data_IF_893756716793
#
_entry.id   IF_893756716793
#
_cell.length_a   1.000
_cell.length_b   1.000
_cell.length_c   1.000
_cell.angle_alpha   90.00
_cell.angle_beta   90.00
_cell.angle_gamma   90.00
#
_symmetry.space_group_name_H-M   'P 1'
#
loop_
_entity.id
_entity.type
_entity.pdbx_description
1 polymer ?
#
# COMPACT_ATOMS: atom_id res chain seq x y z
N UNK A 1 31.34 2.62 -35.62
CA UNK A 1 30.55 3.19 -35.23
C UNK A 1 29.85 3.10 -34.13
N UNK A 2 30.26 3.72 -32.96
CA UNK A 2 30.08 3.97 -31.31
C UNK A 2 28.80 4.63 -31.35
N UNK A 3 28.10 3.70 -30.16
CA UNK A 3 26.88 4.55 -29.68
C UNK A 3 27.06 5.56 -29.05
N UNK A 4 26.30 6.83 -29.10
CA UNK A 4 26.68 7.67 -28.41
C UNK A 4 26.55 7.45 -26.93
N UNK A 5 27.04 7.93 -25.97
CA UNK A 5 27.16 7.77 -24.49
C UNK A 5 25.93 8.29 -24.06
N UNK A 6 25.35 7.63 -23.24
CA UNK A 6 24.38 8.08 -22.77
C UNK A 6 24.72 8.70 -20.83
N UNK A 7 24.88 10.29 -20.97
CA UNK A 7 25.29 10.42 -19.61
C UNK A 7 24.40 10.16 -18.26
N UNK A 8 24.93 9.89 -17.58
CA UNK A 8 24.10 9.30 -16.16
C UNK A 8 23.28 11.08 -16.18
N UNK A 9 21.99 10.89 -16.39
CA UNK A 9 20.90 12.17 -15.52
C UNK A 9 21.13 12.83 -13.70
N UNK A 10 22.01 13.78 -13.55
CA UNK A 10 22.74 14.05 -12.04
C UNK A 10 21.05 14.59 -11.70
N UNK A 11 20.29 13.48 -10.38
CA UNK A 11 19.21 14.19 -10.09
C UNK A 11 19.99 16.01 -9.34
N UNK A 12 19.34 17.26 -9.79
CA UNK A 12 19.45 18.32 -9.75
C UNK A 12 19.49 18.39 -8.18
N UNK A 13 20.72 19.05 -7.62
CA UNK A 13 21.03 19.20 -6.47
C UNK A 13 19.70 20.07 -4.96
N UNK A 14 18.96 20.37 -6.34
CA UNK A 14 17.73 21.40 -5.35
C UNK A 14 17.06 20.49 -4.68
N UNK A 15 16.88 19.15 -5.50
CA UNK A 15 16.29 18.15 -4.85
C UNK A 15 16.70 17.40 -3.68
N UNK A 16 17.78 17.67 -3.84
CA UNK A 16 18.89 17.06 -2.42
C UNK A 16 18.47 17.97 -1.34
N UNK A 17 18.41 19.04 -1.58
CA UNK A 17 18.89 20.25 -0.53
C UNK A 17 17.25 20.41 0.28
N UNK A 18 16.30 20.09 -0.30
CA UNK A 18 15.22 20.24 0.78
C UNK A 18 14.71 18.92 0.83
N UNK A 19 15.09 17.60 0.88
CA UNK A 19 15.38 16.34 1.37
C UNK A 19 16.08 16.02 2.48
N UNK A 20 17.24 17.44 2.88
CA UNK A 20 17.49 17.26 4.62
C UNK A 20 16.99 18.10 5.37
N UNK A 21 16.29 19.15 4.70
CA UNK A 21 15.27 19.73 5.62
C UNK A 21 14.23 18.85 5.75
N UNK A 22 13.73 18.00 5.40
CA UNK A 22 12.52 16.48 5.38
C UNK A 22 12.94 15.97 6.81
N UNK A 23 14.20 15.50 6.89
CA UNK A 23 14.92 14.90 8.02
C UNK A 23 14.55 14.81 9.53
N UNK A 24 14.65 16.32 9.24
CA UNK A 24 14.82 16.86 10.65
C UNK A 24 13.51 17.04 12.30
N UNK A 25 12.29 16.38 11.21
CA UNK A 25 10.99 16.74 11.56
C UNK A 25 10.37 15.31 11.61
N UNK A 26 11.01 14.26 11.90
CA UNK A 26 10.24 12.86 11.69
C UNK A 26 8.88 12.88 12.78
N UNK A 27 9.35 13.29 14.18
CA UNK A 27 8.35 13.67 14.94
C UNK A 27 7.21 14.71 14.84
N UNK A 28 6.95 15.61 14.30
CA UNK A 28 5.95 16.41 13.78
C UNK A 28 5.41 16.00 12.51
N UNK A 29 6.26 15.15 11.36
CA UNK A 29 5.61 14.77 10.25
C UNK A 29 4.62 13.96 10.55
N UNK A 30 4.48 12.99 11.32
CA UNK A 30 3.53 12.12 11.78
C UNK A 30 1.91 12.59 12.17
N UNK A 31 2.02 13.87 12.71
CA UNK A 31 1.04 14.65 13.00
C UNK A 31 -0.15 15.06 11.88
N UNK A 32 0.77 15.41 10.80
CA UNK A 32 0.25 16.03 9.75
C UNK A 32 0.01 15.80 8.68
N UNK A 33 0.37 14.27 8.15
CA UNK A 33 0.68 13.47 6.88
C UNK A 33 -0.95 12.39 7.01
N UNK A 34 -1.29 11.98 8.43
CA UNK A 34 -2.75 11.07 8.55
C UNK A 34 -3.85 11.97 8.48
N UNK A 35 -3.87 13.61 8.23
CA UNK A 35 -5.04 13.93 8.20
C UNK A 35 -6.23 13.49 7.24
N UNK A 36 -7.17 12.73 7.62
CA UNK A 36 -8.43 12.30 6.83
C UNK A 36 -9.07 13.59 6.91
N UNK A 37 -9.05 14.03 7.73
CA UNK A 37 -10.15 15.16 8.17
C UNK A 37 -9.69 16.12 6.93
N UNK A 38 -8.71 16.56 6.26
CA UNK A 38 -8.07 17.72 5.23
C UNK A 38 -8.82 17.20 4.06
N UNK A 39 -9.04 15.84 4.04
CA UNK A 39 -9.80 15.22 2.87
C UNK A 39 -11.36 15.77 2.48
N UNK A 40 -11.56 16.12 1.22
CA UNK A 40 -13.00 16.28 0.91
C UNK A 40 -13.87 14.90 0.79
N UNK A 41 -15.12 15.06 0.89
CA UNK A 41 -15.85 13.92 0.99
C UNK A 41 -15.70 12.90 0.19
N UNK A 42 -15.40 13.18 -1.10
CA UNK A 42 -15.22 12.43 -2.27
C UNK A 42 -14.31 12.07 -2.68
N UNK A 43 -12.97 12.43 -1.73
CA UNK A 43 -11.58 11.89 -1.52
C UNK A 43 -11.51 10.68 -0.47
N UNK A 44 -11.88 11.22 0.38
CA UNK A 44 -12.53 10.43 1.50
C UNK A 44 -13.20 8.89 1.15
N UNK A 45 -14.27 9.10 0.44
CA UNK A 45 -14.91 8.02 0.02
C UNK A 45 -13.90 7.18 -1.54
N UNK A 46 -13.53 7.67 -1.89
CA UNK A 46 -12.16 7.77 -2.61
C UNK A 46 -11.38 6.54 -2.20
N UNK A 47 -10.75 6.77 -1.18
CA UNK A 47 -9.71 6.40 0.17
C UNK A 47 -10.19 5.33 0.41
N UNK A 48 -11.66 4.91 0.84
CA UNK A 48 -12.65 4.10 1.67
C UNK A 48 -12.80 2.65 0.37
N UNK A 49 -13.06 3.54 -0.96
CA UNK A 49 -13.52 2.53 -1.66
C UNK A 49 -11.90 1.84 -1.87
N UNK A 50 -10.30 2.03 -2.38
CA UNK A 50 -9.55 1.45 -1.82
C UNK A 50 -9.31 0.78 -0.65
N UNK A 51 -9.57 0.77 0.05
CA UNK A 51 -9.25 -0.01 1.20
C UNK A 51 -10.14 -1.04 0.93
N UNK A 52 -11.24 -1.07 0.76
CA UNK A 52 -12.28 -1.99 0.62
C UNK A 52 -11.62 -3.13 -0.84
N UNK A 53 -11.36 -2.77 -1.94
CA UNK A 53 -10.87 -3.05 -2.56
C UNK A 53 -9.73 -4.41 -2.15
N UNK A 54 -9.32 -4.09 -1.00
CA UNK A 54 -8.23 -4.87 -0.46
C UNK A 54 -8.56 -5.67 0.06
N UNK A 55 -8.84 -5.09 1.49
CA UNK A 55 -9.35 -6.03 2.69
C UNK A 55 -10.74 -5.61 3.21
N UNK A 56 -11.30 -5.13 2.31
CA UNK A 56 -12.88 -5.05 2.56
C UNK A 56 -14.01 -5.96 1.88
N UNK A 57 -15.19 -6.40 2.41
CA UNK A 57 -16.32 -7.06 2.03
C UNK A 57 -17.74 -6.48 2.01
N UNK A 58 -18.45 -6.55 0.96
CA UNK A 58 -19.66 -6.49 1.35
C UNK A 58 -20.44 -8.01 1.48
N UNK A 59 -21.19 -8.16 2.45
CA UNK A 59 -22.07 -9.24 2.87
C UNK A 59 -23.77 -8.38 3.25
N UNK A 60 -24.43 -9.99 2.58
CA UNK A 60 -26.34 -9.64 2.58
C UNK A 60 -26.38 -10.79 3.41
N UNK A 61 -27.11 -11.02 4.38
CA UNK A 61 -27.27 -12.05 4.94
C UNK A 61 -29.25 -12.49 5.38
N UNK A 62 -30.28 -13.03 5.46
CA UNK A 62 -31.33 -13.53 5.97
C UNK A 62 -31.56 -13.35 7.21
N UNK A 63 -32.06 -12.11 7.76
CA UNK A 63 -32.37 -12.15 9.80
C UNK A 63 -33.48 -13.35 10.06
N UNK A 64 -33.58 -14.04 11.02
CA UNK A 64 -34.15 -15.11 11.30
C UNK A 64 -35.40 -14.39 11.84
N UNK A 65 -35.69 -13.17 11.95
CA UNK A 65 -36.87 -12.42 12.50
C UNK A 65 -37.27 -11.32 11.91
N UNK A 66 -36.62 -11.47 11.05
CA UNK A 66 -37.22 -9.70 9.97
C UNK A 66 -37.37 -10.06 8.35
N UNK A 67 -38.30 -9.70 7.91
CA UNK A 67 -38.58 -9.69 6.75
C UNK A 67 -37.26 -9.14 5.86
N UNK A 68 -36.49 -7.88 6.61
CA UNK A 68 -35.18 -7.32 5.66
C UNK A 68 -33.94 -8.09 5.54
N UNK A 69 -33.39 -8.12 4.91
CA UNK A 69 -31.90 -8.94 4.63
C UNK A 69 -30.98 -7.39 5.72
N UNK A 70 -29.76 -8.76 6.65
CA UNK A 70 -29.11 -7.49 6.94
C UNK A 70 -27.69 -7.41 5.93
N UNK A 71 -27.43 -6.03 6.08
CA UNK A 71 -26.54 -5.53 5.13
C UNK A 71 -25.44 -4.86 5.69
N UNK A 72 -23.81 -5.88 5.29
CA UNK A 72 -22.83 -5.36 5.92
C UNK A 72 -21.26 -4.77 5.27
N UNK A 73 -21.38 -3.85 5.61
CA UNK A 73 -19.52 -3.51 5.24
C UNK A 73 -18.90 -4.34 6.50
N UNK A 74 -17.37 -4.96 6.14
CA UNK A 74 -16.44 -5.29 6.82
C UNK A 74 -15.18 -5.32 6.16
N UNK A 75 -13.96 -5.00 7.12
CA UNK A 75 -12.89 -4.19 6.96
C UNK A 75 -11.96 -5.54 7.93
N UNK A 76 -11.30 -6.13 7.24
CA UNK A 76 -10.50 -7.18 8.32
C UNK A 76 -8.94 -7.34 8.13
N UNK A 77 -8.48 -7.28 9.13
CA UNK A 77 -6.74 -7.11 9.19
C UNK A 77 -5.87 -7.63 10.30
N UNK A 78 -4.78 -7.99 9.83
CA UNK A 78 -4.19 -8.21 11.24
C UNK A 78 -3.98 -7.62 12.79
N UNK A 79 -4.50 -8.11 13.53
CA UNK A 79 -4.79 -7.58 14.51
C UNK A 79 -3.10 -6.84 15.51
N UNK A 80 -2.04 -7.68 14.82
CA UNK A 80 -0.93 -6.93 15.69
C UNK A 80 -0.06 -5.86 14.79
N UNK A 81 -0.27 -6.23 12.80
CA UNK A 81 0.66 -5.13 11.72
C UNK A 81 -0.45 -4.04 11.75
N UNK A 82 -1.80 -4.39 11.68
CA UNK A 82 -2.44 -3.08 11.00
C UNK A 82 -3.47 -2.57 12.12
N UNK A 83 -3.48 -2.89 13.27
CA UNK A 83 -4.41 -2.46 14.03
C UNK A 83 -3.61 -0.54 14.46
N UNK A 84 -2.46 -0.44 14.22
CA UNK A 84 -2.25 1.62 14.02
C UNK A 84 -2.78 1.90 13.14
N UNK A 85 -2.89 0.95 11.73
CA UNK A 85 -4.11 1.81 10.89
C UNK A 85 -5.10 1.88 11.03
N UNK A 86 -5.75 0.81 11.48
CA UNK A 86 -7.02 1.14 11.72
C UNK A 86 -7.44 2.38 12.85
N UNK A 87 -6.95 2.49 13.80
CA UNK A 87 -7.17 3.30 14.68
C UNK A 87 -6.80 4.53 14.38
N UNK A 88 -5.95 5.20 13.53
CA UNK A 88 -5.25 6.32 13.11
C UNK A 88 -5.87 6.77 12.29
N UNK A 89 -6.40 5.79 11.43
CA UNK A 89 -6.84 6.64 9.58
C UNK A 89 -7.99 6.00 9.25
N UNK A 90 -8.46 4.49 9.53
CA UNK A 90 -9.73 3.97 9.22
C UNK A 90 -11.10 4.46 10.17
N UNK A 91 -10.56 4.56 11.45
CA UNK A 91 -11.62 4.55 12.13
C UNK A 91 -12.17 6.25 12.09
N UNK A 92 -11.26 7.17 11.67
CA UNK A 92 -11.53 8.85 11.60
C UNK A 92 -11.94 8.76 10.00
N UNK A 93 -11.04 7.85 8.90
CA UNK A 93 -12.48 7.80 7.93
C UNK A 93 -13.82 7.43 8.31
N UNK A 94 -13.77 6.60 8.65
CA UNK A 94 -14.99 5.60 8.82
C UNK A 94 -16.20 6.98 9.44
N UNK A 95 -15.53 7.48 10.17
CA UNK A 95 -16.44 8.27 11.19
C UNK A 95 -17.03 9.59 10.45
N UNK A 96 -16.01 10.14 9.43
CA UNK A 96 -16.16 11.03 8.62
C UNK A 96 -17.13 11.12 7.15
N UNK A 97 -17.60 9.64 7.20
CA UNK A 97 -18.56 9.16 5.98
C UNK A 97 -19.43 8.66 6.51
N UNK A 98 -19.69 7.92 7.92
CA UNK A 98 -20.92 7.39 7.83
C UNK A 98 -21.55 7.97 9.43
N UNK A 99 -22.75 8.16 9.89
CA UNK A 99 -23.15 8.94 11.39
C UNK A 99 -23.21 7.39 12.37
N UNK A 100 -23.11 6.22 11.70
CA UNK A 100 -23.31 5.21 12.83
C UNK A 100 -21.50 4.93 13.69
N UNK A 101 -21.72 4.53 14.66
CA UNK A 101 -20.35 4.19 15.86
C UNK A 101 -19.58 3.11 15.20
N UNK A 102 -18.48 3.42 14.80
CA UNK A 102 -17.25 2.20 14.38
C UNK A 102 -16.97 2.00 15.53
N UNK A 103 -16.99 0.41 15.57
CA UNK A 103 -16.55 -0.31 16.94
C UNK A 103 -15.05 -1.56 15.78
N UNK A 104 -14.09 -1.57 16.57
CA UNK A 104 -13.08 -2.72 16.34
C UNK A 104 -13.67 -3.56 16.92
N UNK A 105 -13.86 -4.94 16.67
CA UNK A 105 -13.46 -6.33 16.96
C UNK A 105 -12.66 -7.06 17.00
N UNK A 106 -11.64 -7.15 18.11
CA UNK A 106 -10.67 -8.25 17.89
C UNK A 106 -11.35 -10.28 18.21
N UNK A 107 -10.29 -10.55 16.86
CA UNK A 107 -10.84 -12.38 17.75
C UNK A 107 -9.16 -12.59 17.66
N UNK A 108 -9.05 -12.74 19.26
CA UNK A 108 -7.81 -12.99 19.93
C UNK A 108 -6.92 -13.86 19.47
N UNK A 109 -8.21 -15.43 19.38
CA UNK A 109 -7.86 -16.35 18.34
C UNK A 109 -7.30 -16.63 17.31
N UNK A 110 -6.84 -16.10 16.39
CA UNK A 110 -7.18 -15.97 15.21
C UNK A 110 -6.27 -14.51 14.54
N UNK A 111 -5.16 -13.82 15.72
CA UNK A 111 -5.13 -12.88 15.59
C UNK A 111 -5.45 -11.81 13.94
N UNK A 112 -6.83 -11.37 14.58
CA UNK A 112 -7.60 -10.95 13.17
C UNK A 112 -8.19 -9.56 14.04
N UNK A 113 -8.09 -8.04 13.46
CA UNK A 113 -8.70 -7.42 13.82
C UNK A 113 -10.73 -6.52 12.44
N UNK A 114 -11.47 -6.75 13.19
CA UNK A 114 -12.67 -7.06 12.20
C UNK A 114 -12.86 -5.22 12.82
N UNK A 115 -13.26 -4.47 11.73
CA UNK A 115 -14.72 -3.29 11.65
C UNK A 115 -15.86 -3.71 11.01
N UNK A 116 -17.03 -4.07 11.89
CA UNK A 116 -18.07 -4.67 10.81
C UNK A 116 -18.80 -3.33 11.10
N UNK A 117 -19.55 -2.59 10.16
CA UNK A 117 -20.56 -1.48 9.93
C UNK A 117 -21.71 -1.76 9.16
N UNK A 118 -22.50 -1.22 9.63
CA UNK A 118 -24.20 -1.35 8.70
C UNK A 118 -24.29 -0.11 8.31
N UNK A 119 -24.36 0.41 7.13
CA UNK A 119 -24.72 1.54 6.97
C UNK A 119 -25.33 1.35 5.65
N UNK A 120 -26.98 1.51 5.23
CA UNK A 120 -27.81 0.89 4.18
C UNK A 120 -27.29 1.57 2.44
N UNK A 121 -27.39 3.66 2.88
CA UNK A 121 -26.65 4.00 2.10
C UNK A 121 -25.22 4.07 1.42
N UNK A 122 -24.53 3.73 2.24
CA UNK A 122 -22.98 3.71 1.89
C UNK A 122 -22.91 2.14 1.04
N UNK A 123 -23.45 0.91 1.65
CA UNK A 123 -23.70 -0.30 1.16
C UNK A 123 -24.10 0.15 -0.69
N UNK A 124 -25.53 0.39 0.19
CA UNK A 124 -26.29 0.74 -1.69
C UNK A 124 -25.16 0.99 -2.51
N UNK A 125 -24.66 2.47 -2.40
CA UNK A 125 -23.48 2.92 -3.12
C UNK A 125 -22.28 2.27 -3.56
N UNK A 126 -21.60 1.79 -2.71
CA UNK A 126 -20.67 0.59 -3.37
C UNK A 126 -20.96 -0.46 -4.15
N UNK A 127 -22.51 -0.99 -4.02
CA UNK A 127 -23.00 -1.55 -5.16
C UNK A 127 -23.42 -1.33 -6.05
N UNK A 128 -24.01 -0.20 -6.35
CA UNK A 128 -23.94 0.66 -7.33
C UNK A 128 -22.86 0.70 -8.41
N UNK A 129 -21.71 1.18 -7.56
CA UNK A 129 -20.62 1.01 -8.07
C UNK A 129 -19.78 0.29 -8.52
N UNK A 130 -20.60 -1.21 -8.86
CA UNK A 130 -20.44 -2.41 -9.24
C UNK A 130 -19.46 -3.34 -7.91
N UNK A 131 -19.17 -2.83 -6.91
CA UNK A 131 -18.80 -3.80 -5.45
C UNK A 131 -19.32 -4.86 -5.53
N UNK A 132 -18.85 -6.03 -5.72
CA UNK A 132 -19.04 -7.34 -5.31
C UNK A 132 -19.94 -7.71 -3.69
N UNK A 133 -21.04 -8.33 -3.77
CA UNK A 133 -21.85 -8.61 -2.61
C UNK A 133 -21.18 -10.05 -2.43
N UNK A 134 -20.74 -10.40 -1.64
CA UNK A 134 -20.11 -11.48 -0.98
C UNK A 134 -18.58 -12.00 -1.29
N UNK A 135 -18.48 -13.02 -1.95
CA UNK A 135 -16.91 -13.34 -2.21
C UNK A 135 -16.52 -12.53 -3.52
N UNK A 136 -14.95 -11.98 -3.12
CA UNK A 136 -14.32 -10.89 -4.28
C UNK A 136 -13.81 -11.67 -5.65
N UNK A 137 -13.79 -11.64 -6.48
CA UNK A 137 -13.77 -12.29 -7.98
C UNK A 137 -12.33 -11.83 -8.17
N UNK A 138 -12.37 -11.96 -9.59
CA UNK A 138 -11.09 -11.80 -10.75
C UNK A 138 -12.05 -10.41 -11.38
N UNK A 139 -13.34 -9.64 -11.20
CA UNK A 139 -13.77 -9.03 -11.82
C UNK A 139 -13.93 -7.93 -10.84
N UNK A 140 -12.96 -7.25 -10.23
CA UNK A 140 -12.78 -6.26 -9.36
C UNK A 140 -12.48 -5.29 -10.23
N UNK A 141 -12.94 -4.01 -10.28
CA UNK A 141 -12.31 -2.69 -11.15
C UNK A 141 -12.75 -1.63 -10.16
N UNK A 142 -12.16 -0.41 -10.80
CA UNK A 142 -12.42 0.80 -10.20
C UNK A 142 -13.32 1.29 -11.41
N UNK A 143 -14.21 1.80 -10.55
CA UNK A 143 -15.46 2.46 -11.59
C UNK A 143 -14.69 3.90 -12.52
N UNK A 144 -15.27 3.93 -13.62
CA UNK A 144 -14.97 5.54 -14.63
C UNK A 144 -15.43 6.32 -14.02
N UNK A 145 -16.53 6.79 -13.04
CA UNK A 145 -16.72 8.01 -12.53
C UNK A 145 -15.91 8.30 -11.19
N UNK A 146 -14.71 7.39 -10.79
CA UNK A 146 -13.50 7.83 -10.22
C UNK A 146 -12.12 8.39 -10.86
N UNK A 147 -12.45 7.46 -12.26
CA UNK A 147 -11.53 8.14 -12.78
C UNK A 147 -11.84 9.40 -13.60
N UNK A 148 -13.26 9.91 -13.88
CA UNK A 148 -13.84 11.41 -14.72
C UNK A 148 -13.53 11.99 -13.75
N UNK A 149 -13.20 11.87 -12.12
CA UNK A 149 -13.25 12.92 -11.29
C UNK A 149 -11.56 12.91 -10.58
N UNK A 150 -10.85 12.38 -10.91
CA UNK A 150 -9.28 12.54 -10.92
C UNK A 150 -9.02 11.83 -9.33
N UNK A 151 -9.99 10.94 -9.00
CA UNK A 151 -9.67 10.46 -7.65
C UNK A 151 -9.07 8.70 -7.49
N UNK A 152 -8.66 9.00 -8.55
CA UNK A 152 -7.97 7.46 -8.47
C UNK A 152 -6.43 7.30 -7.50
N UNK A 153 -5.61 8.82 -7.71
CA UNK A 153 -4.61 8.80 -6.48
C UNK A 153 -5.42 8.61 -4.97
N UNK A 154 -6.68 8.63 -5.04
CA UNK A 154 -6.87 8.40 -3.41
C UNK A 154 -7.19 6.59 -3.48
N UNK A 155 -7.74 6.30 -4.47
CA UNK A 155 -8.42 4.57 -4.63
C UNK A 155 -6.51 3.89 -4.60
N UNK A 156 -6.04 4.09 -5.32
CA UNK A 156 -4.65 3.39 -5.22
C UNK A 156 -3.92 4.06 -3.58
N UNK A 157 -4.08 5.29 -3.44
CA UNK A 157 -3.21 4.98 -1.60
C UNK A 157 -4.11 3.87 -0.64
N UNK A 158 -5.42 4.11 -0.85
CA UNK A 158 -6.31 3.08 -0.31
C UNK A 158 -5.65 1.17 -0.43
N UNK A 159 -5.49 1.10 -1.73
CA UNK A 159 -5.39 -0.16 -2.08
C UNK A 159 -3.79 -0.23 -1.56
N UNK A 160 -2.97 0.11 -1.52
CA UNK A 160 -1.76 0.25 -1.26
C UNK A 160 -1.59 0.15 0.45
N UNK A 161 -2.90 0.61 1.19
CA UNK A 161 -2.42 0.70 2.10
C UNK A 161 -2.99 -0.75 2.78
N UNK A 162 -3.49 -1.65 2.34
CA UNK A 162 -4.13 -2.86 2.66
C UNK A 162 -3.15 -4.30 1.97
N UNK A 163 -3.63 -4.21 0.20
CA UNK A 163 -2.87 -4.72 -0.63
C UNK A 163 -1.62 -4.70 -0.84
N UNK A 164 -1.12 -3.26 -0.90
CA UNK A 164 0.14 -3.13 -1.48
C UNK A 164 0.97 -3.00 -0.25
N UNK A 165 2.78 -2.66 -1.07
CA UNK A 165 3.72 -3.04 0.34
C UNK A 165 4.66 -2.35 -0.48
N UNK A 166 5.44 -1.85 0.30
CA UNK A 166 7.05 -1.31 0.33
C UNK A 166 7.84 -2.62 0.54
N UNK A 167 8.55 -3.20 -0.41
CA UNK A 167 9.60 -4.32 0.13
C UNK A 167 10.72 -4.07 -0.22
N UNK A 168 11.72 -4.52 0.80
CA UNK A 168 13.20 -4.10 0.72
C UNK A 168 13.86 -5.39 0.30
N UNK A 169 14.56 -5.38 -1.10
CA UNK A 169 14.77 -6.46 -1.79
C UNK A 169 16.77 -6.54 -1.19
N UNK A 170 17.27 -8.00 -1.03
CA UNK A 170 18.56 -7.69 -0.38
C UNK A 170 19.43 -7.61 -2.03
N UNK A 171 19.65 -6.91 -2.76
CA UNK A 171 21.10 -7.17 -3.48
C UNK A 171 22.04 -7.04 -3.29
N UNK A 172 23.29 -7.96 -3.46
CA UNK A 172 24.42 -8.44 -3.10
C UNK A 172 24.81 -7.49 -1.70
N UNK A 173 24.67 -6.34 -2.15
CA UNK A 173 25.89 -5.44 -1.14
C UNK A 173 24.84 -4.22 -0.60
N UNK A 174 23.44 -3.98 -0.85
CA UNK A 174 22.52 -2.69 -1.00
C UNK A 174 21.09 -3.51 -0.65
N UNK A 175 20.26 -3.39 0.52
CA UNK A 175 18.66 -3.05 0.32
C UNK A 175 18.05 -2.75 -1.00
N UNK A 176 17.77 -3.05 -1.76
CA UNK A 176 16.90 -2.17 -2.78
C UNK A 176 15.50 -2.32 -2.68
N UNK A 177 14.79 -0.48 -2.83
CA UNK A 177 13.29 -0.75 -2.24
C UNK A 177 12.09 -1.18 -3.83
N UNK A 178 11.29 -1.21 -3.40
CA UNK A 178 10.39 -1.88 -4.40
C UNK A 178 8.62 -1.39 -3.82
N UNK A 179 8.25 -0.76 -4.66
CA UNK A 179 6.73 -1.04 -4.36
C UNK A 179 6.02 -2.04 -5.26
N UNK A 180 5.15 -3.21 -4.55
CA UNK A 180 4.56 -3.87 -5.58
C UNK A 180 3.17 -3.93 -4.70
N UNK A 181 2.31 -4.80 -5.14
CA UNK A 181 0.51 -4.96 -5.07
C UNK A 181 0.38 -6.23 -5.54
N UNK A 182 -0.57 -6.44 -5.14
CA UNK A 182 -0.95 -8.12 -5.63
C UNK A 182 -2.48 -8.12 -5.36
N UNK A 183 -3.12 -9.10 -6.49
CA UNK A 183 -4.59 -9.13 -6.24
C UNK A 183 -4.53 -10.41 -7.21
N UNK A 184 -6.27 -10.37 -7.38
CA UNK A 184 -6.75 -11.40 -8.15
C UNK A 184 -7.32 -11.53 -9.60
N UNK A 185 -7.57 -10.01 -9.11
CA UNK A 185 -7.94 -9.47 -10.22
C UNK A 185 -6.87 -8.88 -11.25
N UNK A 186 -7.16 -8.99 -12.67
CA UNK A 186 -6.24 -8.47 -13.85
C UNK A 186 -6.44 -7.34 -13.97
N UNK A 187 -7.94 -6.51 -14.08
CA UNK A 187 -8.72 -5.74 -14.40
C UNK A 187 -7.97 -4.49 -13.31
N UNK A 188 -8.50 -4.97 -11.80
CA UNK A 188 -8.12 -3.78 -10.88
C UNK A 188 -6.35 -3.86 -10.68
N UNK A 189 -5.43 -4.62 -10.70
CA UNK A 189 -4.52 -4.73 -11.03
C UNK A 189 -3.78 -3.70 -12.26
N UNK A 190 -4.14 -3.79 -12.95
CA UNK A 190 -3.61 -2.87 -14.23
C UNK A 190 -4.16 -1.49 -14.50
N UNK A 191 -5.32 -1.62 -13.92
CA UNK A 191 -6.17 0.01 -13.90
C UNK A 191 -5.11 0.54 -12.77
N UNK A 192 -4.67 -0.10 -11.80
CA UNK A 192 -3.30 0.64 -10.82
C UNK A 192 -1.88 0.73 -11.22
N UNK A 193 -1.99 0.30 -12.23
CA UNK A 193 -0.61 0.07 -12.82
C UNK A 193 -0.35 1.24 -13.55
N UNK A 194 -1.61 1.11 -14.62
CA UNK A 194 -1.46 2.37 -15.66
C UNK A 194 -1.87 3.89 -15.13
N UNK A 195 -2.28 3.66 -13.97
CA UNK A 195 -2.26 4.78 -13.37
C UNK A 195 -0.78 5.46 -12.81
N UNK A 196 -0.15 3.96 -12.02
CA UNK A 196 1.13 4.82 -11.73
C UNK A 196 2.27 5.28 -12.80
N UNK A 197 2.18 4.44 -13.76
CA UNK A 197 2.57 4.82 -15.02
C UNK A 197 2.17 6.04 -15.45
N UNK A 198 1.08 6.63 -15.33
CA UNK A 198 0.55 7.51 -15.70
C UNK A 198 1.39 8.58 -15.05
N UNK A 199 1.58 8.42 -14.08
CA UNK A 199 2.24 9.73 -12.94
C UNK A 199 3.97 9.76 -13.05
N UNK A 200 4.37 9.07 -14.05
CA UNK A 200 5.72 9.00 -14.25
C UNK A 200 6.49 7.82 -13.63
N UNK A 201 5.79 6.73 -12.97
CA UNK A 201 6.57 5.78 -12.61
C UNK A 201 6.83 4.56 -13.24
N UNK A 202 8.33 3.93 -13.33
CA UNK A 202 9.00 2.95 -14.24
C UNK A 202 8.81 1.36 -13.48
N UNK A 203 7.66 0.92 -14.17
CA UNK A 203 7.53 -0.56 -13.61
C UNK A 203 6.54 -1.43 -14.58
N UNK A 204 6.24 -2.74 -13.90
CA UNK A 204 5.78 -4.22 -14.76
C UNK A 204 4.58 -4.16 -13.98
N UNK A 205 3.31 -4.80 -14.97
CA UNK A 205 2.42 -5.64 -14.37
C UNK A 205 2.97 -7.17 -14.96
N UNK A 206 2.78 -8.20 -14.33
CA UNK A 206 3.28 -9.69 -14.26
C UNK A 206 2.23 -10.33 -13.72
N UNK A 207 1.69 -11.55 -14.14
CA UNK A 207 1.19 -12.70 -13.68
C UNK A 207 2.39 -13.27 -12.67
N UNK A 208 2.13 -13.42 -11.78
CA UNK A 208 2.76 -14.16 -10.41
C UNK A 208 2.80 -15.46 -10.84
N UNK A 209 3.84 -16.12 -10.96
CA UNK A 209 4.15 -17.92 -11.06
C UNK A 209 3.97 -18.33 -9.50
N UNK A 210 2.98 -18.84 -9.63
CA UNK A 210 3.01 -19.81 -8.13
C UNK A 210 3.23 -21.43 -8.83
N UNK A 211 3.98 -22.04 -7.63
CA UNK A 211 4.32 -23.16 -7.54
C UNK A 211 3.24 -24.49 -7.54
N UNK A 212 2.43 -24.45 -8.83
CA UNK A 212 1.15 -25.56 -8.44
C UNK A 212 1.61 -26.80 -8.26
N UNK A 213 2.62 -27.70 -7.88
CA UNK A 213 3.37 -28.52 -7.51
C UNK A 213 2.90 -28.78 -5.72
N UNK A 214 2.84 -27.64 -5.29
CA UNK A 214 3.13 -27.55 -3.56
C UNK A 214 1.47 -28.06 -3.05
N UNK A 215 0.28 -28.50 -3.82
CA UNK A 215 -1.29 -27.92 -3.15
C UNK A 215 -1.97 -29.36 -3.54
N UNK A 216 -2.41 -30.52 -3.83
CA UNK A 216 -2.78 -31.38 -4.88
C UNK A 216 -4.98 -30.73 -4.33
N UNK A 217 -4.46 -30.25 -3.08
CA UNK A 217 -6.07 -29.75 -2.39
C UNK A 217 -7.01 -28.98 -2.41
N UNK A 218 -6.14 -27.76 -3.16
CA UNK A 218 -6.96 -25.96 -3.10
C UNK A 218 -6.53 -25.32 -4.86
N UNK A 219 -7.61 -25.66 -5.46
CA UNK A 219 -7.64 -24.69 -6.82
C UNK A 219 -7.09 -23.10 -6.30
N UNK A 220 -5.80 -23.24 -6.12
CA UNK A 220 -5.56 -22.06 -6.00
C UNK A 220 -5.85 -20.92 -7.47
N UNK A 221 -6.16 -19.42 -6.74
CA UNK A 221 -6.59 -18.94 -7.94
C UNK A 221 -5.27 -18.17 -8.41
N UNK A 222 -5.42 -17.82 -9.79
CA UNK A 222 -4.05 -17.18 -10.79
C UNK A 222 -4.29 -15.83 -9.78
N UNK A 223 -2.76 -14.92 -9.50
CA UNK A 223 -2.33 -13.74 -8.86
C UNK A 223 -1.59 -12.98 -10.36
N UNK A 224 -1.99 -11.77 -10.10
CA UNK A 224 -1.61 -10.22 -11.00
C UNK A 224 -0.82 -10.00 -10.02
N UNK A 225 -0.26 -8.91 -10.60
CA UNK A 225 1.09 -8.38 -9.29
C UNK A 225 1.64 -6.92 -10.28
N UNK A 226 1.56 -5.84 -9.55
CA UNK A 226 2.81 -4.71 -10.21
C UNK A 226 4.25 -4.79 -9.18
N UNK A 227 4.66 -4.10 -10.23
CA UNK A 227 6.43 -4.17 -9.33
C UNK A 227 6.83 -2.65 -9.83
N UNK A 228 7.05 -1.45 -8.59
CA UNK A 228 8.03 -0.41 -9.40
C UNK A 228 9.01 -0.39 -8.30
N UNK A 229 10.00 -0.86 -8.68
CA UNK A 229 11.44 -0.53 -8.27
C UNK A 229 12.30 0.32 -8.39
N UNK A 230 13.10 0.52 -7.22
CA UNK A 230 14.12 1.80 -6.81
C UNK A 230 13.63 2.91 -6.10
N UNK A 231 14.46 4.00 -5.75
CA UNK A 231 14.65 4.66 -4.89
C UNK A 231 13.83 6.46 -5.32
N UNK A 232 14.08 6.06 -6.81
CA UNK A 232 13.13 7.36 -7.62
C UNK A 232 11.71 7.20 -7.68
N UNK A 233 11.36 5.82 -7.99
CA UNK A 233 9.82 5.24 -7.73
C UNK A 233 9.39 5.57 -6.39
N UNK A 234 9.59 5.22 -5.46
CA UNK A 234 9.42 4.82 -4.40
C UNK A 234 9.59 6.63 -3.56
N UNK A 235 10.14 7.78 -4.01
CA UNK A 235 10.12 8.85 -4.04
C UNK A 235 9.04 9.90 -4.29
N UNK A 236 8.72 9.32 -6.03
CA UNK A 236 8.00 9.62 -6.45
C UNK A 236 6.10 9.16 -6.20
N UNK A 237 6.12 8.02 -5.59
CA UNK A 237 5.27 7.54 -4.99
C UNK A 237 4.62 8.16 -3.87
N UNK A 238 5.56 8.50 -2.90
CA UNK A 238 5.54 9.38 -2.04
C UNK A 238 5.27 10.59 -2.09
N UNK A 239 5.67 11.23 -3.30
CA UNK A 239 5.34 12.52 -3.50
C UNK A 239 3.53 13.00 -3.97
N UNK A 240 3.87 11.77 -4.69
CA UNK A 240 2.58 11.85 -5.36
C UNK A 240 1.34 11.04 -4.72
N UNK A 241 1.06 10.20 -4.21
CA UNK A 241 0.35 9.29 -3.59
C UNK A 241 0.46 9.13 -2.06
N UNK A 242 1.47 9.23 -1.97
CA UNK A 242 1.56 9.21 -0.28
C UNK A 242 1.30 7.19 0.37
N UNK A 243 2.06 6.65 1.47
CA UNK A 243 2.17 6.03 2.34
C UNK A 243 1.13 6.61 3.41
N UNK A 244 -0.32 6.05 3.62
CA UNK A 244 -1.26 6.51 4.40
C UNK A 244 -1.05 5.36 5.41
N UNK A 245 -0.49 4.19 5.30
CA UNK A 245 -0.85 2.92 6.27
C UNK A 245 0.47 3.24 7.05
N UNK A 246 0.44 3.44 8.62
CA UNK A 246 1.80 3.68 9.85
C UNK A 246 2.80 2.54 9.04
N UNK A 247 2.73 1.17 8.87
CA UNK A 247 3.45 0.61 8.62
C UNK A 247 4.09 0.45 7.40
N UNK A 248 3.74 1.09 6.48
CA UNK A 248 4.31 1.51 4.97
C UNK A 248 5.30 2.76 5.11
N UNK A 249 4.54 4.08 6.02
CA UNK A 249 5.27 4.98 6.08
C UNK A 249 6.63 4.85 7.10
N UNK A 250 6.35 3.97 8.06
CA UNK A 250 7.64 3.18 9.08
C UNK A 250 8.43 3.04 8.06
N UNK A 251 8.13 2.03 7.00
CA UNK A 251 9.48 1.21 5.90
C UNK A 251 9.81 2.51 5.59
N UNK A 252 9.84 3.31 4.90
CA UNK A 252 9.91 4.22 3.67
C UNK A 252 10.70 5.06 4.54
N UNK A 253 10.54 5.71 5.48
CA UNK A 253 11.53 6.57 6.91
C UNK A 253 12.72 5.80 6.96
N UNK A 254 12.29 4.51 7.72
CA UNK A 254 13.72 3.72 7.78
C UNK A 254 14.54 3.32 6.47
N UNK A 255 13.87 3.19 5.48
CA UNK A 255 14.80 2.88 4.67
C UNK A 255 15.31 3.97 4.12
N UNK A 256 15.36 5.10 4.37
CA UNK A 256 15.48 6.71 3.68
C UNK A 256 16.90 7.15 4.95
N UNK A 257 16.47 6.98 5.85
CA UNK A 257 18.01 7.00 6.99
C UNK A 257 19.10 5.65 6.57
N UNK A 258 18.66 4.37 6.46
CA UNK A 258 19.22 3.57 5.62
C UNK A 258 20.27 3.80 4.63
N UNK A 259 20.00 4.37 3.57
CA UNK A 259 20.04 4.46 1.91
C UNK A 259 20.97 5.69 2.65
N UNK A 260 20.72 7.15 3.21
CA UNK A 260 21.76 7.87 3.62
C UNK A 260 23.04 6.99 4.17
N UNK A 261 22.72 6.88 5.34
CA UNK A 261 24.06 6.13 5.90
C UNK A 261 24.71 5.01 5.22
N UNK A 262 24.35 3.87 4.57
CA UNK A 262 24.72 3.45 3.43
C UNK A 262 25.59 4.25 2.11
N UNK A 263 25.63 5.13 1.85
CA UNK A 263 26.02 6.00 0.72
C UNK A 263 27.14 6.65 1.25
N UNK A 264 27.08 7.13 2.27
CA UNK A 264 27.84 7.86 3.25
C UNK A 264 28.94 6.99 3.71
N UNK A 265 28.82 5.95 4.27
CA UNK A 265 30.18 5.14 4.48
C UNK A 265 30.42 4.23 3.40
N UNK A 266 29.83 4.26 2.47
CA UNK A 266 30.67 3.49 0.97
C UNK A 266 31.08 4.65 0.27
N UNK A 267 30.80 5.79 -0.06
CA UNK A 267 31.48 6.51 -0.48
C UNK A 267 33.16 6.64 -0.07
N UNK A 268 34.34 6.78 -0.97
CA UNK A 268 35.65 6.72 -0.85
C UNK A 268 36.36 5.66 -0.62
N UNK A 269 35.55 4.65 -0.10
CA UNK A 269 35.66 3.28 0.36
C UNK A 269 36.27 2.27 -1.18
N UNK A 270 37.41 1.50 -1.25
CA UNK A 270 37.63 0.81 -1.94
C UNK A 270 36.58 -1.00 -2.15
N UNK A 271 36.46 -1.08 -3.74
CA UNK A 271 36.10 -2.08 -3.87
C UNK A 271 35.81 -3.73 -3.25
N UNK A 272 36.88 -4.14 -2.30
CA UNK A 272 36.98 -4.74 -1.50
C UNK A 272 36.55 -4.55 0.11
N UNK A 273 36.44 -4.00 0.56
CA UNK A 273 36.13 -2.55 1.85
C UNK A 273 34.64 -2.17 1.80
N UNK A 274 34.56 -2.09 0.49
CA UNK A 274 32.65 -1.84 0.35
C UNK A 274 31.86 -2.83 0.97
N UNK A 275 31.97 -4.36 0.73
CA UNK A 275 31.47 -5.27 0.63
C UNK A 275 30.96 -5.46 1.97
N UNK A 276 32.63 -5.26 3.05
CA UNK A 276 32.31 -5.76 4.60
C UNK A 276 31.62 -4.02 5.06
N UNK A 277 31.56 -3.37 4.73
CA UNK A 277 31.20 -2.17 5.25
C UNK A 277 29.46 -2.19 5.29
N UNK A 278 29.41 -2.37 3.82
CA UNK A 278 27.50 -2.54 3.16
C UNK A 278 26.73 -3.69 4.57
N UNK A 279 27.94 -5.28 4.45
CA UNK A 279 27.43 -5.36 5.44
C UNK A 279 26.92 -5.30 7.04
N UNK A 280 27.46 -4.42 7.31
CA UNK A 280 27.89 -3.99 8.55
C UNK A 280 26.72 -3.40 8.60
N UNK A 281 26.68 -2.25 7.85
CA UNK A 281 25.20 -1.26 8.29
C UNK A 281 23.75 -2.03 7.58
N UNK A 282 23.87 -3.11 6.55
CA UNK A 282 22.52 -4.36 6.83
C UNK A 282 22.54 -4.96 7.99
N UNK A 283 23.25 -5.18 8.62
CA UNK A 283 23.00 -5.78 10.14
C UNK A 283 22.63 -4.96 10.94
N UNK A 284 22.98 -3.17 11.03
CA UNK A 284 22.32 -2.44 12.01
C UNK A 284 20.83 -2.24 11.44
N UNK A 285 20.40 -2.55 10.14
CA UNK A 285 19.08 -1.71 9.53
C UNK A 285 17.95 -3.14 9.30
N UNK A 286 18.44 -3.95 9.24
CA UNK A 286 17.88 -5.34 8.68
C UNK A 286 18.49 -6.68 9.03
N UNK A 287 18.73 -6.60 10.63
CA UNK A 287 19.66 -7.78 11.01
C UNK A 287 19.17 -8.93 10.27
N UNK A 288 20.08 -9.57 10.37
CA UNK A 288 19.54 -11.05 9.78
C UNK A 288 18.58 -12.38 10.94
N UNK A 289 17.57 -12.29 10.49
CA UNK A 289 16.12 -13.36 10.79
C UNK A 289 15.20 -11.86 11.60
N UNK A 290 15.03 -10.75 11.06
CA UNK A 290 13.75 -10.02 11.00
C UNK A 290 13.50 -10.47 10.13
N UNK A 291 13.54 -10.88 8.94
CA UNK A 291 13.16 -10.82 7.36
C UNK A 291 11.79 -11.65 7.86
N UNK A 292 10.99 -11.66 8.62
CA UNK A 292 9.49 -12.33 8.67
C UNK A 292 8.59 -11.21 8.89
N UNK A 293 7.94 -11.23 7.80
CA UNK A 293 6.52 -10.85 7.49
C UNK A 293 6.35 -10.30 5.84
#
# INVERSE_FOLDING_TARGET
MAAPGVEPRTLGESKIFKFQLFLFSIKEYDKFKFNVDSLKEEERFALLFGILLGDGCLSCYPCKNRKNKTRVILITGNKIDDKPFFEKVLIPLLKSLIKNSVKIKERIDQNIIDIPFFDKGLFNKLSLLGFLIGKKGASLFVPKDIYDKDLLRYVTQGFMATDGSLVLTKNPNKYYPRIEGNGISPILIRQITDYLIGIGMNGYFYEAKRNFNKVKWRVVQQQFRFQFNGLSNVLLFEEKIGFINPKHRMKFLRFLEYSKEYDSKIRGISSKKQKRTGENVNEIYYPSGSGGN
#
